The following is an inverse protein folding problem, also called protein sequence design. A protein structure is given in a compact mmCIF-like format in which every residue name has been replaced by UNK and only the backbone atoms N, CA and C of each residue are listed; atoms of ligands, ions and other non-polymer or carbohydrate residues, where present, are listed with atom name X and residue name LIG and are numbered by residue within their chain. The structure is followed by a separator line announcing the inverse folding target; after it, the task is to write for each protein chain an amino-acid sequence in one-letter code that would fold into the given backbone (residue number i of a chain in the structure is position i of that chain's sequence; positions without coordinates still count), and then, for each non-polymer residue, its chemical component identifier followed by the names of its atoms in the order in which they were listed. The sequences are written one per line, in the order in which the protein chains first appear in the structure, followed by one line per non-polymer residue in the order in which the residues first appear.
data_IF_263102312777
#
_entry.id   IF_263102312777
#
_cell.length_a   1.000
_cell.length_b   1.000
_cell.length_c   1.000
_cell.angle_alpha   90.00
_cell.angle_beta   90.00
_cell.angle_gamma   90.00
#
_symmetry.space_group_name_H-M   'P 1'
#
loop_
_entity.id
_entity.type
_entity.pdbx_description
1 polymer ?
#
# COMPACT_ATOMS: atom_id res chain seq x y z
N UNK A 1 7.17 -4.23 0.95
CA UNK A 1 5.58 -4.01 1.00
C UNK A 1 4.61 -4.70 0.85
N UNK A 2 4.98 -6.14 0.67
CA UNK A 2 4.38 -7.43 1.77
C UNK A 2 4.07 -7.48 3.12
N UNK A 3 5.57 -7.10 3.87
CA UNK A 3 5.03 -6.78 5.17
C UNK A 3 4.30 -6.09 5.87
N UNK A 4 3.97 -4.86 5.24
CA UNK A 4 3.24 -3.81 5.36
C UNK A 4 1.71 -4.11 5.53
N UNK A 5 1.74 -4.92 4.07
CA UNK A 5 0.21 -5.56 3.66
C UNK A 5 -0.17 -6.34 4.78
N UNK A 6 0.72 -7.26 5.05
CA UNK A 6 0.52 -8.38 6.29
C UNK A 6 0.29 -7.71 7.28
N UNK A 7 1.08 -6.65 7.89
CA UNK A 7 0.39 -5.84 9.21
C UNK A 7 -0.99 -5.17 8.79
N UNK A 8 -0.91 -4.50 8.28
CA UNK A 8 -2.26 -3.76 7.63
C UNK A 8 -3.48 -4.89 7.56
N UNK A 9 -3.47 -5.95 6.85
CA UNK A 9 -4.50 -7.18 7.40
C UNK A 9 -4.46 -7.68 8.49
N UNK A 10 -3.22 -7.76 8.92
CA UNK A 10 -4.10 -8.64 10.92
C UNK A 10 -4.27 -7.40 11.37
N UNK A 11 -4.02 -6.03 11.52
CA UNK A 11 -4.11 -5.01 11.98
C UNK A 11 -6.20 -4.49 11.43
N UNK A 12 -6.53 -5.03 10.65
CA UNK A 12 -7.91 -4.24 10.13
C UNK A 12 -8.66 -5.35 10.08
N UNK A 13 -8.31 -6.82 10.02
CA UNK A 13 -9.45 -8.06 10.19
C UNK A 13 -9.54 -8.67 11.47
N UNK A 14 -10.42 -8.88 12.14
CA UNK A 14 -10.29 -9.78 13.76
C UNK A 14 -10.02 -11.36 13.30
N UNK A 15 -10.30 -11.51 12.06
CA UNK A 15 -9.99 -13.16 11.68
C UNK A 15 -8.93 -12.71 10.91
N UNK A 16 -7.31 -13.83 10.64
CA UNK A 16 -6.33 -14.19 10.41
C UNK A 16 -6.80 -14.40 8.60
N UNK A 17 -8.14 -13.87 8.09
CA UNK A 17 -9.48 -14.11 6.76
C UNK A 17 -9.72 -12.96 6.07
N UNK A 18 -9.46 -13.01 5.08
CA UNK A 18 -10.52 -11.93 4.30
C UNK A 18 -11.48 -13.00 3.06
N UNK A 19 -12.98 -12.90 3.55
CA UNK A 19 -14.14 -14.16 3.31
C UNK A 19 -13.54 -15.69 3.65
N UNK A 20 -13.33 -16.41 2.60
CA UNK A 20 -12.83 -17.68 2.08
C UNK A 20 -10.73 -17.53 2.11
N UNK A 21 -10.75 -16.72 2.26
CA UNK A 21 -8.72 -16.29 1.78
C UNK A 21 -8.24 -16.19 2.92
N UNK A 22 -6.74 -16.82 3.06
CA UNK A 22 -6.12 -16.46 4.56
C UNK A 22 -5.45 -15.24 4.35
N UNK A 23 -5.30 -14.65 4.93
CA UNK A 23 -3.69 -14.14 4.65
C UNK A 23 -2.62 -14.26 3.95
N UNK A 24 -2.14 -15.71 4.79
CA UNK A 24 -0.92 -16.17 4.06
C UNK A 24 -0.93 -16.48 2.61
N UNK A 25 -2.72 -17.05 1.97
CA UNK A 25 -2.77 -17.23 0.55
C UNK A 25 -2.65 -15.42 -0.04
N UNK A 26 -3.37 -14.87 0.42
CA UNK A 26 -3.43 -13.27 0.04
C UNK A 26 -1.63 -12.46 -0.27
N UNK A 27 -0.70 -12.98 0.51
CA UNK A 27 0.64 -12.99 0.77
C UNK A 27 1.55 -13.46 -0.28
N UNK A 28 0.86 -14.61 -0.69
CA UNK A 28 1.26 -15.48 -1.63
C UNK A 28 1.30 -15.50 -3.08
N UNK A 29 -0.24 -14.79 -3.14
CA UNK A 29 -0.39 -14.36 -4.15
C UNK A 29 0.02 -12.64 -4.63
N UNK A 30 -0.08 -11.88 -3.88
CA UNK A 30 0.74 -11.16 -3.96
C UNK A 30 2.16 -10.72 -4.23
N UNK A 31 2.46 -12.07 -3.50
CA UNK A 31 3.92 -12.23 -3.86
C UNK A 31 4.18 -12.48 -5.49
N UNK A 32 3.90 -13.36 -5.35
CA UNK A 32 3.21 -13.75 -7.16
C UNK A 32 3.24 -12.34 -8.56
N UNK A 33 2.28 -11.57 -8.18
CA UNK A 33 2.47 -10.40 -8.73
C UNK A 33 3.20 -9.24 -8.73
N UNK A 34 4.01 -9.15 -7.86
CA UNK A 34 4.74 -8.26 -7.50
C UNK A 34 6.19 -8.90 -7.83
N UNK A 35 6.77 -9.60 -7.82
CA UNK A 35 7.63 -10.60 -7.95
C UNK A 35 7.78 -11.05 -9.71
N UNK A 36 6.26 -11.06 -10.26
CA UNK A 36 6.38 -11.67 -11.79
C UNK A 36 6.37 -10.61 -12.54
N UNK A 37 6.51 -9.53 -12.07
CA UNK A 37 5.22 -8.43 -13.15
C UNK A 37 6.59 -7.61 -14.69
N UNK A 38 6.46 -8.42 -15.38
CA UNK A 38 7.28 -8.37 -16.41
C UNK A 38 6.42 -7.53 -17.54
N UNK A 39 6.82 -6.28 -18.89
CA UNK A 39 6.33 -5.35 -19.46
C UNK A 39 7.22 -5.52 -20.44
N UNK A 40 6.43 -5.07 -21.96
CA UNK A 40 7.73 -4.99 -23.04
C UNK A 40 7.86 -3.78 -23.39
N UNK A 41 8.97 -3.42 -23.90
CA UNK A 41 9.19 -2.13 -24.37
C UNK A 41 10.33 -2.03 -25.67
N UNK A 42 10.23 -1.87 -26.42
CA UNK A 42 10.96 -1.58 -28.10
C UNK A 42 11.68 -2.79 -28.01
N UNK A 43 10.40 -4.13 -28.06
CA UNK A 43 10.98 -5.49 -28.82
C UNK A 43 11.54 -6.44 -27.64
N UNK A 44 11.57 -5.77 -26.42
CA UNK A 44 12.41 -6.24 -25.41
C UNK A 44 11.48 -6.47 -24.21
N UNK A 45 12.11 -7.33 -23.14
CA UNK A 45 11.10 -8.21 -21.87
C UNK A 45 11.83 -7.42 -21.13
N UNK A 46 11.12 -7.02 -19.88
CA UNK A 46 11.91 -6.40 -18.88
C UNK A 46 10.91 -6.93 -17.81
N UNK A 47 11.64 -7.20 -16.52
CA UNK A 47 11.20 -7.29 -15.23
C UNK A 47 11.11 -5.71 -14.38
N UNK A 48 10.28 -5.59 -13.80
CA UNK A 48 9.76 -5.14 -12.71
C UNK A 48 11.09 -4.97 -11.67
N UNK A 49 11.78 -4.24 -11.49
CA UNK A 49 12.71 -4.46 -9.87
C UNK A 49 12.34 -3.69 -8.58
N UNK A 50 11.65 -2.74 -8.69
CA UNK A 50 11.45 -1.87 -7.91
C UNK A 50 9.73 -1.10 -8.00
N UNK A 51 9.19 -0.89 -7.05
CA UNK A 51 7.30 -0.59 -7.23
C UNK A 51 6.50 -1.84 -7.77
N UNK A 52 6.21 -1.10 -8.48
CA UNK A 52 4.82 -1.59 -9.53
C UNK A 52 3.90 -0.54 -10.57
N UNK A 53 3.62 -1.05 -11.89
CA UNK A 53 3.10 -0.81 -12.46
C UNK A 53 1.87 -0.22 -11.81
N UNK A 54 1.56 1.42 -12.48
CA UNK A 54 0.63 2.07 -11.81
C UNK A 54 -0.90 2.47 -12.50
N UNK A 55 -0.78 1.24 -13.38
CA UNK A 55 -2.17 1.30 -14.73
C UNK A 55 -2.79 -0.08 -14.18
N UNK A 56 -2.38 -0.50 -12.73
CA UNK A 56 -3.16 -1.58 -12.24
C UNK A 56 -4.54 -1.43 -10.73
N UNK A 57 -5.44 -1.75 -11.06
CA UNK A 57 -6.45 -1.03 -9.64
C UNK A 57 -5.75 -1.72 -8.37
N UNK A 58 -5.08 -3.38 -9.24
CA UNK A 58 -4.36 -3.90 -7.56
C UNK A 58 -3.24 -2.71 -6.68
N UNK A 59 -2.59 -2.64 -7.97
CA UNK A 59 -1.18 -1.67 -7.29
C UNK A 59 -1.79 0.05 -7.09
N UNK A 60 -2.77 0.06 -7.59
CA UNK A 60 -3.46 1.53 -6.66
C UNK A 60 -4.08 1.24 -5.26
N UNK A 61 -4.42 0.19 -5.03
CA UNK A 61 -4.89 -0.75 -3.76
C UNK A 61 -3.97 -0.82 -2.66
N UNK A 62 -2.64 -1.47 -3.59
CA UNK A 62 -1.83 -2.17 -2.57
C UNK A 62 -1.25 -0.24 -2.14
N UNK A 63 -0.79 0.42 -2.70
CA UNK A 63 0.21 1.91 -2.82
C UNK A 63 -0.86 2.61 -1.71
N UNK A 64 -2.22 2.64 -1.92
CA UNK A 64 -3.19 2.96 -0.56
C UNK A 64 -3.22 2.19 0.92
N UNK A 65 -2.94 1.13 0.93
CA UNK A 65 -2.61 0.48 1.84
C UNK A 65 -1.20 0.60 2.71
N UNK A 66 -0.29 0.63 2.19
CA UNK A 66 0.86 1.09 1.66
C UNK A 66 1.49 2.73 2.70
N UNK A 67 0.89 3.38 2.39
CA UNK A 67 0.41 4.96 2.59
C UNK A 67 -0.33 5.18 3.91
N UNK A 68 -1.60 4.31 3.96
CA UNK A 68 -2.24 4.06 5.00
C UNK A 68 -1.60 3.99 6.92
N UNK A 69 -0.44 3.21 6.22
CA UNK A 69 0.33 2.50 7.42
C UNK A 69 1.34 3.47 7.56
N UNK A 70 1.64 3.95 6.60
CA UNK A 70 2.72 4.98 7.27
C UNK A 70 2.13 6.16 7.33
N UNK A 71 1.31 6.81 7.18
CA UNK A 71 0.50 7.70 7.36
C UNK A 71 0.37 7.66 8.80
N UNK A 72 0.11 6.42 9.78
CA UNK A 72 0.23 6.19 10.93
C UNK A 72 0.57 6.95 11.86
N UNK A 73 2.04 7.25 11.95
CA UNK A 73 2.89 7.27 12.49
C UNK A 73 3.10 9.00 12.61
N UNK A 74 2.87 9.76 10.96
CA UNK A 74 2.37 10.99 10.76
C UNK A 74 1.46 12.01 11.73
N UNK A 75 0.47 10.89 11.29
CA UNK A 75 -0.62 11.36 12.19
C UNK A 75 -0.69 11.27 13.79
N UNK A 76 -0.05 10.36 14.48
CA UNK A 76 0.21 10.53 16.13
C UNK A 76 0.89 12.10 16.49
N UNK A 77 1.46 12.77 15.43
CA UNK A 77 2.55 13.89 15.52
C UNK A 77 1.50 15.29 15.32
N UNK A 78 0.50 14.85 14.27
CA UNK A 78 -0.30 16.11 14.15
C UNK A 78 -1.48 16.32 15.15
N UNK A 79 -1.87 14.92 15.52
CA UNK A 79 -3.10 15.02 16.56
C UNK A 79 -2.66 15.65 17.85
N UNK A 80 -1.53 16.18 18.56
CA UNK A 80 -0.98 16.57 19.23
C UNK A 80 -1.26 18.20 18.82
N UNK A 81 -1.27 18.94 17.95
CA UNK A 81 -0.81 20.46 17.60
C UNK A 81 -2.51 20.48 17.46
N UNK A 82 -2.87 20.15 17.21
CA UNK A 82 -4.54 20.62 16.22
C UNK A 82 -4.33 20.85 14.69
N UNK A 83 -3.67 20.21 13.91
CA UNK A 83 -3.52 20.81 12.63
C UNK A 83 -4.41 19.77 11.64
N UNK A 84 -4.76 20.11 10.46
CA UNK A 84 -5.37 19.40 9.70
C UNK A 84 -4.55 19.04 8.79
N UNK A 85 -4.79 17.30 8.64
CA UNK A 85 -4.14 16.58 7.36
C UNK A 85 -5.75 16.17 6.66
N UNK A 86 -5.08 16.05 5.47
CA UNK A 86 -5.52 15.46 4.20
C UNK A 86 -4.50 14.87 2.98
N UNK A 87 -5.12 13.65 2.56
CA UNK A 87 -4.16 12.68 1.56
C UNK A 87 -5.37 12.41 0.68
N UNK A 88 -4.41 13.09 -1.01
CA UNK A 88 -5.20 12.68 -2.03
C UNK A 88 -4.48 12.15 -2.69
N UNK A 89 -4.75 10.68 -2.98
CA UNK A 89 -3.40 9.51 -3.68
C UNK A 89 -2.20 9.65 -2.96
N UNK A 90 -1.09 10.01 -3.92
CA UNK A 90 0.46 10.51 -3.34
C UNK A 90 0.28 11.94 -2.91
N UNK A 91 -0.18 12.88 -2.81
CA UNK A 91 -0.48 14.23 -1.96
C UNK A 91 -1.03 14.24 -0.97
N UNK A 92 -0.22 14.80 -0.24
CA UNK A 92 -0.77 15.11 1.20
C UNK A 92 -0.74 16.43 0.96
N UNK A 93 -1.72 16.93 2.34
CA UNK A 93 -2.33 18.52 2.22
C UNK A 93 -2.04 18.80 4.20
N UNK A 94 -1.13 19.44 4.50
CA UNK A 94 -1.34 19.94 5.63
C UNK A 94 -1.46 20.97 6.03
N UNK A 95 -2.03 21.28 7.09
CA UNK A 95 -1.98 22.98 7.67
C UNK A 95 -1.36 22.67 8.76
N UNK A 96 -0.72 23.86 9.03
CA UNK A 96 0.21 24.27 10.06
C UNK A 96 -0.74 25.56 10.88
N UNK A 97 -1.10 24.99 12.46
CA UNK A 97 -1.85 26.33 12.97
C UNK A 97 -0.49 27.17 13.45
N UNK A 98 -0.54 28.67 12.99
CA UNK A 98 0.71 29.73 13.45
C UNK A 98 -0.25 29.92 14.78
#
# INVERSE_FOLDING_TARGET
MLDIIGYFLQDNFATNKLGSLTIQTIRNLLYLFLYNNIFYYKDNIYKCTKGSPNTMALTETLSNIYLSVWQKEILKEIDRNIEFFGRYKDQIFFTWNK
#
